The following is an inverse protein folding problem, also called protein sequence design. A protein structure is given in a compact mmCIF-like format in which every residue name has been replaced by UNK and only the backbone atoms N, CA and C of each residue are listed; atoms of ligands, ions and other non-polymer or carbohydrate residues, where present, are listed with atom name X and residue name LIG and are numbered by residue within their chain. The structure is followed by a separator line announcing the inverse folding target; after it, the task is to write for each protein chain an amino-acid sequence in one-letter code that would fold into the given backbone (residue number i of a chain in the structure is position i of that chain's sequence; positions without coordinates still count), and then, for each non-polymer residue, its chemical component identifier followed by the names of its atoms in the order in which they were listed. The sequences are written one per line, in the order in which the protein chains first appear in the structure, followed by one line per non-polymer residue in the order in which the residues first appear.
data_IF_320241642426
#
_entry.id   IF_320241642426
#
_cell.length_a   1.000
_cell.length_b   1.000
_cell.length_c   1.000
_cell.angle_alpha   90.00
_cell.angle_beta   90.00
_cell.angle_gamma   90.00
#
_symmetry.space_group_name_H-M   'P 1'
#
loop_
_entity.id
_entity.type
_entity.pdbx_description
1 polymer ?
#
# COMPACT_ATOMS: atom_id res chain seq x y z
N UNK A 1 5.34 -0.01 44.24
CA UNK A 1 5.96 0.75 42.34
C UNK A 1 6.67 1.32 43.53
N UNK A 2 6.76 2.79 44.57
CA UNK A 2 7.16 3.63 44.93
C UNK A 2 8.49 2.70 45.77
N UNK A 3 8.78 1.96 46.67
CA UNK A 3 9.58 1.60 47.66
C UNK A 3 10.82 1.15 46.24
N UNK A 4 10.68 0.31 45.53
CA UNK A 4 11.12 -0.29 44.56
C UNK A 4 12.18 0.91 43.65
N UNK A 5 11.81 2.08 43.27
CA UNK A 5 12.07 2.82 42.18
C UNK A 5 12.77 3.83 43.45
N UNK A 6 12.29 4.08 44.78
CA UNK A 6 13.44 5.13 45.33
C UNK A 6 14.65 4.01 45.99
N UNK A 7 14.79 2.80 45.90
CA UNK A 7 15.62 1.78 46.36
C UNK A 7 17.09 1.88 45.08
N UNK A 8 16.09 1.76 44.15
CA UNK A 8 16.77 1.76 42.68
C UNK A 8 17.40 3.24 42.51
N UNK A 9 17.06 4.20 42.55
CA UNK A 9 17.72 5.42 42.98
C UNK A 9 18.73 5.89 44.30
N UNK A 10 18.47 5.31 44.91
CA UNK A 10 19.16 5.23 45.89
C UNK A 10 20.58 4.59 45.80
N UNK A 11 20.49 3.08 45.44
CA UNK A 11 21.64 2.52 45.01
C UNK A 11 22.36 2.88 43.69
N UNK A 12 21.49 3.54 42.53
CA UNK A 12 22.43 4.44 41.75
C UNK A 12 23.07 5.62 42.10
N UNK A 13 22.49 6.43 43.30
CA UNK A 13 23.53 7.44 43.91
C UNK A 13 24.77 7.01 44.90
N UNK A 14 24.62 6.53 45.47
CA UNK A 14 25.78 5.70 46.33
C UNK A 14 26.37 4.77 45.49
N UNK A 15 26.46 4.79 44.33
CA UNK A 15 27.31 3.89 43.03
C UNK A 15 28.26 4.94 42.36
N UNK A 16 27.48 5.91 42.61
CA UNK A 16 27.88 7.37 41.48
C UNK A 16 29.33 7.92 42.39
N UNK A 17 28.78 8.26 43.70
CA UNK A 17 29.90 8.57 44.43
C UNK A 17 31.22 8.48 44.96
N UNK A 18 31.16 6.76 44.72
CA UNK A 18 32.99 6.56 44.82
C UNK A 18 33.80 6.11 43.37
N UNK A 19 34.63 6.92 43.16
CA UNK A 19 35.70 6.70 41.89
C UNK A 19 36.39 5.95 41.56
N UNK A 20 36.29 4.63 43.22
CA UNK A 20 36.74 3.50 42.31
C UNK A 20 35.94 2.68 40.97
N UNK A 21 35.04 2.53 41.44
CA UNK A 21 34.16 2.06 40.81
C UNK A 21 33.34 2.97 39.25
N UNK A 22 34.43 3.45 38.46
CA UNK A 22 33.47 4.47 37.83
C UNK A 22 33.52 3.88 36.26
N UNK A 23 34.40 2.64 35.74
CA UNK A 23 34.43 1.90 34.67
C UNK A 23 33.10 0.78 34.86
N UNK A 24 32.86 0.41 35.77
CA UNK A 24 32.07 -0.85 36.16
C UNK A 24 30.55 -0.18 36.28
N UNK A 25 30.73 1.24 36.83
CA UNK A 25 29.55 1.69 36.87
C UNK A 25 29.06 2.26 35.18
N UNK A 26 29.98 2.52 34.36
CA UNK A 26 29.56 3.00 32.83
C UNK A 26 29.05 1.74 32.52
N UNK A 27 29.66 0.62 32.81
CA UNK A 27 29.27 -0.74 31.85
C UNK A 27 27.49 -1.12 32.47
N UNK A 28 27.47 -0.67 33.97
CA UNK A 28 26.10 -0.84 34.51
C UNK A 28 25.11 -0.13 34.04
N UNK A 29 25.63 1.21 33.79
CA UNK A 29 24.55 2.33 32.81
C UNK A 29 24.22 1.53 31.83
N UNK A 30 25.25 1.35 30.92
CA UNK A 30 25.16 0.68 29.64
C UNK A 30 23.84 -0.61 29.39
N UNK A 31 24.01 -1.49 30.48
CA UNK A 31 22.94 -2.24 30.59
C UNK A 31 21.69 -2.28 31.11
N UNK A 32 21.26 -1.14 31.39
CA UNK A 32 19.94 -0.26 31.79
C UNK A 32 19.47 0.14 31.01
N UNK A 33 20.35 0.68 30.19
CA UNK A 33 20.23 1.86 29.33
C UNK A 33 19.03 0.47 27.80
N UNK A 34 20.36 -0.80 28.04
CA UNK A 34 19.82 -1.23 26.79
C UNK A 34 19.05 -1.97 26.83
N UNK A 35 18.70 -2.69 28.09
CA UNK A 35 17.25 -3.37 29.12
C UNK A 35 16.10 -2.55 28.95
N UNK A 36 16.16 -0.97 29.33
CA UNK A 36 15.29 -0.03 28.83
C UNK A 36 15.00 0.00 27.66
N UNK A 37 15.36 0.11 26.89
CA UNK A 37 15.58 0.66 25.16
C UNK A 37 14.90 -0.54 24.73
N UNK A 38 14.91 -1.53 24.77
CA UNK A 38 14.23 -3.12 24.49
C UNK A 38 13.10 -2.95 25.15
N UNK A 39 12.98 -3.12 26.45
CA UNK A 39 11.59 -3.16 27.19
C UNK A 39 10.72 -2.69 26.32
N UNK A 40 10.85 -1.06 25.71
CA UNK A 40 9.60 -0.81 25.56
C UNK A 40 9.52 -1.39 23.70
N UNK A 41 10.34 -1.39 23.12
CA UNK A 41 10.50 -2.34 21.49
C UNK A 41 9.32 -3.05 22.29
N UNK A 42 10.05 -4.57 23.16
CA UNK A 42 9.25 -5.40 23.34
C UNK A 42 7.98 -5.47 23.69
N UNK A 43 7.51 -4.61 24.55
CA UNK A 43 6.30 -3.59 24.65
C UNK A 43 5.36 -3.31 23.48
N UNK A 44 5.86 -2.42 22.84
CA UNK A 44 5.39 -2.27 21.10
C UNK A 44 5.11 -3.39 20.81
N UNK A 45 6.21 -4.74 20.36
CA UNK A 45 5.23 -6.01 19.90
C UNK A 45 4.36 -6.70 20.18
N UNK A 46 4.98 -6.82 21.37
CA UNK A 46 3.70 -7.48 22.38
C UNK A 46 2.12 -6.95 22.18
N UNK A 47 2.15 -5.75 22.07
CA UNK A 47 0.89 -4.90 22.17
C UNK A 47 0.73 -4.90 20.84
N UNK A 48 1.04 -5.19 19.74
CA UNK A 48 0.69 -5.48 18.00
C UNK A 48 0.67 -6.43 18.15
N UNK A 49 1.26 -7.75 19.02
CA UNK A 49 0.97 -9.44 18.70
C UNK A 49 -0.54 -9.66 19.11
N UNK A 50 -1.08 -8.71 19.87
CA UNK A 50 -2.50 -9.19 20.11
C UNK A 50 -3.36 -8.86 18.97
N UNK A 51 -3.09 -7.64 18.46
CA UNK A 51 -3.65 -6.47 17.67
C UNK A 51 -3.62 -7.36 15.89
N UNK A 52 -2.32 -8.31 15.95
CA UNK A 52 -2.08 -8.29 14.08
C UNK A 52 -3.13 -9.86 14.44
N UNK A 53 -3.90 -10.09 13.02
CA UNK A 53 -4.63 -11.21 13.27
C UNK A 53 -3.98 -11.82 11.44
N UNK A 54 -4.21 -13.22 10.97
CA UNK A 54 -3.45 -13.23 9.80
C UNK A 54 -4.55 -12.83 9.01
N UNK A 55 -4.20 -12.70 7.29
CA UNK A 55 -4.87 -11.95 6.23
C UNK A 55 -6.06 -10.53 6.58
N UNK A 56 -5.05 -9.94 7.75
CA UNK A 56 -5.68 -8.70 8.16
C UNK A 56 -5.55 -7.61 7.14
N UNK A 57 -6.49 -6.70 6.48
CA UNK A 57 -6.16 -5.59 5.65
C UNK A 57 -5.40 -4.65 6.70
N UNK A 58 -4.55 -3.48 5.94
CA UNK A 58 -3.90 -2.49 6.66
C UNK A 58 -5.27 -1.41 6.50
N UNK A 59 -6.26 -1.29 6.15
CA UNK A 59 -7.33 -0.35 6.87
C UNK A 59 -8.11 -1.11 7.94
N UNK A 60 -8.21 -2.41 8.02
CA UNK A 60 -8.87 -2.90 9.15
C UNK A 60 -8.13 -2.94 10.51
N UNK A 61 -6.58 -3.09 10.17
CA UNK A 61 -5.68 -2.81 11.01
C UNK A 61 -5.71 -1.34 11.60
N UNK A 62 -5.64 -0.46 10.93
CA UNK A 62 -5.77 0.88 11.12
C UNK A 62 -7.04 1.45 12.34
N UNK A 63 -8.32 0.58 11.74
CA UNK A 63 -9.36 0.79 12.51
C UNK A 63 -9.88 0.12 13.81
N UNK A 64 -8.91 -0.83 13.92
CA UNK A 64 -8.72 -1.74 15.27
C UNK A 64 -7.81 -1.06 16.18
N UNK A 65 -6.54 -0.22 15.28
CA UNK A 65 -5.91 0.48 16.33
C UNK A 65 -6.70 1.59 16.96
N UNK A 66 -7.09 2.52 16.37
CA UNK A 66 -7.91 4.08 16.55
C UNK A 66 -9.21 3.34 17.42
N UNK A 67 -10.18 2.06 17.68
CA UNK A 67 -10.42 1.79 18.86
C UNK A 67 -9.90 1.17 19.81
N UNK A 68 -8.94 0.52 19.77
CA UNK A 68 -8.01 0.39 21.25
C UNK A 68 -7.48 1.36 21.60
N UNK A 69 -6.77 2.40 20.74
CA UNK A 69 -5.77 3.78 21.36
C UNK A 69 -7.23 4.47 22.15
N UNK A 70 -8.08 4.54 21.60
CA UNK A 70 -9.46 5.05 22.49
C UNK A 70 -9.64 4.65 23.33
N UNK A 71 -9.96 3.61 23.79
CA UNK A 71 -10.49 2.60 24.80
C UNK A 71 -9.53 2.56 25.67
N UNK A 72 -8.18 2.69 25.51
CA UNK A 72 -7.24 2.92 26.30
C UNK A 72 -7.10 4.14 26.85
N UNK A 73 -7.41 5.35 26.38
CA UNK A 73 -6.77 6.79 26.49
C UNK A 73 -8.11 7.00 27.71
N UNK A 74 -9.32 6.31 28.00
CA UNK A 74 -10.69 6.41 28.18
C UNK A 74 -10.42 5.10 30.09
N UNK A 75 -9.11 4.71 29.79
CA UNK A 75 -8.63 3.83 31.13
C UNK A 75 -9.11 2.74 31.26
N UNK A 76 -9.57 2.23 30.19
CA UNK A 76 -10.30 0.73 30.15
C UNK A 76 -11.58 0.53 29.51
N UNK A 77 -12.54 -0.70 29.48
CA UNK A 77 -13.30 -0.94 28.61
C UNK A 77 -14.72 -0.01 29.45
N UNK A 78 -14.99 -0.52 30.65
CA UNK A 78 -15.64 -0.24 31.74
C UNK A 78 -16.24 1.61 31.78
N UNK A 79 -15.12 2.55 31.73
CA UNK A 79 -15.27 3.40 31.07
C UNK A 79 -15.32 3.92 29.95
N UNK A 80 -16.07 3.12 28.39
CA UNK A 80 -16.59 3.57 27.27
C UNK A 80 -18.14 3.71 27.26
N UNK A 81 -18.66 4.66 27.40
CA UNK A 81 -20.00 5.14 27.20
C UNK A 81 -20.83 4.60 26.15
N UNK A 82 -21.88 3.96 26.29
CA UNK A 82 -22.37 3.18 25.06
C UNK A 82 -23.58 4.38 24.51
N UNK A 83 -22.74 5.34 23.56
CA UNK A 83 -23.86 6.58 22.98
C UNK A 83 -24.95 5.90 21.99
N UNK A 84 -26.01 6.12 21.50
CA UNK A 84 -27.03 6.19 20.48
C UNK A 84 -26.53 6.09 19.23
N UNK A 85 -25.77 6.90 19.05
CA UNK A 85 -25.17 6.95 17.75
C UNK A 85 -24.04 5.70 17.80
N UNK A 86 -23.15 4.95 18.40
CA UNK A 86 -23.20 3.92 18.42
C UNK A 86 -23.63 2.75 18.11
N UNK A 87 -24.53 3.21 18.43
CA UNK A 87 -25.89 1.40 18.61
C UNK A 87 -26.63 1.51 17.36
N UNK A 88 -26.50 2.87 16.23
CA UNK A 88 -27.16 3.38 14.95
C UNK A 88 -25.89 2.65 13.94
N UNK A 89 -24.62 3.31 14.40
CA UNK A 89 -23.77 2.82 13.31
C UNK A 89 -23.64 1.34 13.05
N UNK A 90 -23.20 0.50 14.59
CA UNK A 90 -23.54 -1.21 14.39
C UNK A 90 -24.49 -1.34 13.48
N UNK A 91 -25.85 -1.18 13.92
CA UNK A 91 -27.25 -1.07 12.83
C UNK A 91 -27.14 -1.62 11.47
N UNK A 92 -26.41 -0.31 11.41
CA UNK A 92 -26.32 -0.03 9.68
C UNK A 92 -25.26 -1.01 9.06
N UNK A 93 -23.67 -1.71 9.85
CA UNK A 93 -22.31 -1.75 9.50
C UNK A 93 -22.57 -2.70 8.78
N UNK A 94 -23.50 -4.04 8.63
CA UNK A 94 -24.03 -4.65 7.49
C UNK A 94 -24.40 -4.35 6.30
N UNK A 95 -25.30 -3.70 6.40
CA UNK A 95 -25.89 -2.84 4.77
C UNK A 95 -24.64 -2.47 4.44
N UNK A 96 -23.97 -0.90 5.10
CA UNK A 96 -22.89 -0.84 4.28
C UNK A 96 -21.58 -1.35 4.03
N UNK A 97 -20.85 -2.11 4.61
CA UNK A 97 -20.34 -3.59 4.39
C UNK A 97 -20.97 -3.56 2.50
N UNK A 98 -21.88 -4.82 2.76
CA UNK A 98 -22.56 -5.47 1.55
C UNK A 98 -22.66 -4.22 0.25
N UNK A 99 -22.95 -2.98 0.06
CA UNK A 99 -23.04 -1.62 -0.36
C UNK A 99 -21.71 -2.00 -0.72
N UNK A 100 -20.71 -1.05 0.11
CA UNK A 100 -19.29 -1.47 -0.30
C UNK A 100 -18.97 -2.68 -0.95
N UNK A 101 -18.98 -3.58 -0.78
CA UNK A 101 -18.67 -5.03 -2.10
C UNK A 101 -19.52 -5.02 -3.23
N UNK A 102 -20.22 -4.41 -3.38
CA UNK A 102 -21.39 -4.28 -4.74
C UNK A 102 -20.74 -3.16 -5.30
N UNK A 103 -20.12 -2.35 -4.78
CA UNK A 103 -19.84 -0.76 -5.57
C UNK A 103 -18.38 -1.27 -5.98
N UNK A 104 -17.54 -1.77 -5.06
CA UNK A 104 -16.12 -2.32 -5.35
C UNK A 104 -16.10 -3.90 -6.58
N UNK A 105 -17.47 -4.29 -6.97
CA UNK A 105 -17.29 -5.03 -8.06
C UNK A 105 -17.68 -4.35 -9.40
N UNK A 106 -18.54 -3.31 -9.52
CA UNK A 106 -18.89 -2.39 -9.93
C UNK A 106 -17.92 -1.43 -10.86
N UNK A 107 -16.76 -0.90 -9.96
CA UNK A 107 -15.58 0.01 -10.31
C UNK A 107 -14.66 -1.22 -10.89
N UNK A 108 -14.72 -2.09 -10.35
CA UNK A 108 -13.72 -3.12 -11.28
C UNK A 108 -14.17 -4.09 -12.93
N UNK A 109 -15.75 -3.86 -12.66
CA UNK A 109 -16.29 -4.58 -14.14
C UNK A 109 -16.35 -3.25 -14.82
N UNK A 110 -16.24 -1.83 -14.61
CA UNK A 110 -16.27 -1.06 -15.26
C UNK A 110 -14.91 -0.39 -15.50
N UNK A 111 -14.07 -0.64 -15.14
CA UNK A 111 -12.50 -0.82 -15.19
C UNK A 111 -12.24 -1.67 -16.51
N UNK A 112 -12.56 -2.87 -16.24
CA UNK A 112 -12.23 -4.06 -16.96
C UNK A 112 -12.96 -3.72 -18.30
N UNK A 113 -14.17 -3.31 -18.47
CA UNK A 113 -14.89 -2.97 -19.85
C UNK A 113 -13.88 -1.58 -20.78
N UNK A 114 -13.63 -1.00 -20.08
CA UNK A 114 -12.85 0.24 -20.34
C UNK A 114 -11.32 -0.69 -21.31
N UNK A 115 -10.74 -1.33 -19.86
CA UNK A 115 -9.35 -1.74 -20.92
C UNK A 115 -9.86 -2.86 -22.34
N UNK A 116 -10.95 -3.39 -22.13
CA UNK A 116 -11.28 -4.41 -23.02
C UNK A 116 -11.67 -3.47 -25.08
N UNK A 117 -12.06 -2.46 -24.24
CA UNK A 117 -12.46 -0.94 -25.28
C UNK A 117 -10.82 -0.55 -25.76
N UNK A 118 -10.16 -0.15 -25.02
CA UNK A 118 -9.05 0.16 -26.01
C UNK A 118 -8.31 -0.51 -26.26
N UNK A 119 -8.00 -2.26 -25.61
CA UNK A 119 -7.54 -3.22 -27.11
C UNK A 119 -8.56 -3.07 -27.99
N UNK A 120 -9.69 -3.43 -28.08
CA UNK A 120 -10.27 -3.60 -29.45
C UNK A 120 -9.95 -1.96 -30.00
N UNK A 121 -10.17 -0.95 -29.76
CA UNK A 121 -9.34 0.52 -30.69
C UNK A 121 -7.89 0.14 -31.02
N UNK A 122 -7.02 -0.41 -30.39
CA UNK A 122 -6.00 -0.37 -30.35
C UNK A 122 -5.54 -1.63 -31.86
N UNK A 123 -6.01 -2.93 -31.57
CA UNK A 123 -6.51 -3.43 -32.67
C UNK A 123 -6.72 -3.34 -33.99
N UNK A 124 -8.17 -2.14 -34.22
CA UNK A 124 -8.44 -1.82 -35.25
C UNK A 124 -7.53 -0.52 -35.62
N UNK A 125 -7.03 0.16 -34.99
CA UNK A 125 -5.57 0.97 -35.05
C UNK A 125 -4.80 0.28 -35.83
N UNK A 126 -4.46 -0.60 -35.31
CA UNK A 126 -3.12 -1.20 -36.41
C UNK A 126 -3.69 -2.08 -37.66
N UNK A 127 -4.96 -1.91 -37.80
CA UNK A 127 -5.58 -3.05 -38.86
C UNK A 127 -5.47 -1.73 -40.04
N UNK A 128 -6.20 -0.56 -39.75
CA UNK A 128 -6.00 0.28 -40.57
C UNK A 128 -4.71 0.82 -41.05
N UNK A 129 -3.88 0.46 -40.09
CA UNK A 129 -2.38 1.09 -40.32
C UNK A 129 -1.81 0.41 -41.74
N UNK A 130 -2.46 -0.93 -41.21
CA UNK A 130 -1.46 -2.30 -42.20
C UNK A 130 -2.27 -2.13 -43.47
N UNK A 131 -3.65 -1.48 -43.78
CA UNK A 131 -4.33 -1.64 -44.82
C UNK A 131 -4.00 -0.67 -45.93
N UNK A 132 -3.87 0.84 -45.11
CA UNK A 132 -3.31 2.01 -45.65
C UNK A 132 -1.92 1.56 -46.21
N UNK A 133 -0.71 0.59 -45.53
CA UNK A 133 0.35 0.70 -46.11
C UNK A 133 0.03 -0.31 -47.13
N UNK A 134 -0.48 -1.28 -47.30
CA UNK A 134 -1.15 -2.13 -48.43
C UNK A 134 -1.43 -1.72 -50.07
N UNK A 135 -2.36 -0.65 -49.42
CA UNK A 135 -2.60 0.32 -50.33
C UNK A 135 -2.01 1.25 -51.31
N UNK A 136 -0.99 1.93 -50.20
CA UNK A 136 0.35 2.64 -50.90
C UNK A 136 1.31 1.77 -51.37
N UNK A 137 1.79 0.50 -51.27
CA UNK A 137 2.11 0.15 -51.84
C UNK A 137 1.67 -0.49 -53.14
N UNK A 138 0.45 -1.26 -53.19
CA UNK A 138 -0.55 -1.21 -54.54
C UNK A 138 -0.10 -0.23 -55.31
N UNK A 139 -0.28 1.07 -54.97
CA UNK A 139 -0.24 2.45 -55.88
C UNK A 139 1.47 2.74 -55.92
N UNK A 140 2.22 2.67 -55.52
CA UNK A 140 3.72 2.39 -55.71
C UNK A 140 3.79 1.49 -57.10
N UNK A 141 3.33 0.49 -56.72
CA UNK A 141 3.58 -0.78 -57.64
C UNK A 141 2.87 -0.30 -59.24
N UNK A 142 1.74 0.05 -59.35
CA UNK A 142 0.82 0.56 -60.18
C UNK A 142 2.03 1.51 -61.01
N UNK A 143 2.31 2.58 -60.46
CA UNK A 143 3.30 3.90 -61.23
C UNK A 143 4.25 3.40 -61.67
N UNK A 144 5.46 2.04 -60.88
CA UNK A 144 6.06 1.45 -61.18
C UNK A 144 5.90 0.49 -62.86
N UNK A 145 4.93 0.00 -62.81
CA UNK A 145 4.44 -0.63 -64.00
C UNK A 145 4.24 0.63 -64.80
N UNK A 146 3.68 0.89 -64.70
CA UNK A 146 3.33 2.30 -65.72
C UNK A 146 4.45 2.69 -66.43
N UNK A 147 5.72 3.37 -65.75
CA UNK A 147 6.78 3.69 -66.29
C UNK A 147 7.68 2.54 -66.45
N UNK A 148 7.46 1.52 -66.32
CA UNK A 148 8.05 0.18 -67.50
C UNK A 148 7.80 0.43 -68.48
N UNK A 149 6.35 -0.10 -68.69
CA UNK A 149 5.22 0.49 -69.87
C UNK A 149 5.37 1.27 -70.81
N UNK A 150 5.86 2.54 -70.19
CA UNK A 150 5.93 3.56 -70.99
C UNK A 150 7.74 3.77 -71.29
N UNK A 151 8.35 3.27 -70.90
CA UNK A 151 10.38 3.09 -71.09
C UNK A 151 10.43 2.14 -72.03
N UNK A 152 9.50 1.13 -71.85
CA UNK A 152 9.25 -0.06 -73.01
C UNK A 152 9.03 0.90 -74.69
N UNK A 153 7.86 1.08 -74.80
CA UNK A 153 7.16 1.88 -75.40
C UNK A 153 8.28 2.94 -76.42
N UNK A 154 9.19 3.83 -75.37
CA UNK A 154 9.90 4.88 -75.45
C UNK A 154 11.40 4.34 -76.43
N UNK A 155 11.26 2.87 -76.19
CA UNK A 155 12.77 1.95 -76.62
C UNK A 155 11.96 1.32 -78.52
N UNK A 156 10.93 1.38 -78.44
CA UNK A 156 10.33 1.18 -79.83
C UNK A 156 9.95 1.83 -80.79
N UNK A 157 9.98 3.08 -80.12
CA UNK A 157 9.98 4.02 -81.51
C UNK A 157 10.87 4.97 -81.63
N UNK A 158 12.47 4.93 -80.74
CA UNK A 158 13.61 5.48 -81.15
C UNK A 158 14.35 3.63 -81.50
N UNK A 159 14.20 3.20 -83.04
CA UNK A 159 15.78 2.24 -83.22
C UNK A 159 16.70 2.73 -82.92
#
# INVERSE_FOLDING_TARGET
MSAIYSSITFTMDYCQRKKKWEDLWQVVKLCFIFSHRNASVERGFSVNKTMLVENLKKQSLINHRRAYDGIKSLGGVENVSITKRMLLAVRGAKHRYRAGLVRKKEYLDKKASKTQEKRKLENKLQQLYKQKKKSDWKKRRKKLNLKKKFRFWRKRKNP
#
